data_IF_526353844779
#
_entry.id   IF_526353844779
#
_cell.length_a   1.000
_cell.length_b   1.000
_cell.length_c   1.000
_cell.angle_alpha   90.00
_cell.angle_beta   90.00
_cell.angle_gamma   90.00
#
_symmetry.space_group_name_H-M   'P 1'
#
loop_
_entity.id
_entity.type
_entity.pdbx_description
1 polymer ?
#
# COMPACT_ATOMS: atom_id res chain seq x y z
N UNK A 1 33.53 21.76 -32.15
CA UNK A 1 32.00 21.44 -32.13
C UNK A 1 32.15 20.60 -31.05
N UNK A 2 32.38 21.25 -29.97
CA UNK A 2 31.65 20.11 -28.74
C UNK A 2 31.06 21.17 -27.63
N UNK A 3 29.93 20.70 -27.36
CA UNK A 3 28.59 21.18 -26.47
C UNK A 3 28.51 20.25 -25.52
N UNK A 4 29.28 20.72 -23.95
CA UNK A 4 28.20 19.87 -22.71
C UNK A 4 27.65 20.56 -22.60
N UNK A 5 26.49 19.83 -21.60
CA UNK A 5 24.95 20.31 -20.52
C UNK A 5 25.74 21.17 -19.81
N UNK A 6 25.10 22.59 -19.98
CA UNK A 6 25.47 23.52 -18.79
C UNK A 6 24.06 23.64 -17.69
N UNK A 7 24.73 22.99 -17.00
CA UNK A 7 23.77 23.31 -15.50
C UNK A 7 23.28 24.41 -15.28
N UNK A 8 22.24 24.36 -14.95
CA UNK A 8 20.91 25.75 -14.48
C UNK A 8 21.03 26.01 -13.24
N UNK A 9 22.32 27.06 -12.61
CA UNK A 9 21.89 27.70 -11.46
C UNK A 9 21.93 28.81 -11.40
N UNK A 10 21.28 29.19 -10.52
CA UNK A 10 20.56 30.53 -10.40
C UNK A 10 21.94 31.70 -10.18
N UNK A 11 21.25 32.54 -10.39
CA UNK A 11 22.74 33.79 -10.72
C UNK A 11 22.94 34.46 -9.12
N UNK A 12 22.44 33.99 -8.04
CA UNK A 12 22.62 34.19 -6.85
C UNK A 12 23.27 33.46 -5.73
N UNK A 13 24.22 32.37 -6.07
CA UNK A 13 24.42 31.23 -5.29
C UNK A 13 26.01 32.10 -5.49
N UNK A 14 26.91 32.98 -4.67
CA UNK A 14 28.40 33.18 -4.29
C UNK A 14 29.13 31.53 -3.91
N UNK A 15 30.16 31.58 -4.68
CA UNK A 15 31.21 30.39 -4.30
C UNK A 15 30.94 31.12 -2.41
N UNK A 16 31.40 31.80 -1.86
CA UNK A 16 31.56 32.05 -0.23
C UNK A 16 29.95 30.97 0.13
N UNK A 17 29.27 31.11 -0.73
CA UNK A 17 27.98 30.65 0.07
C UNK A 17 27.64 28.94 -0.10
N UNK A 18 28.14 28.46 -1.26
CA UNK A 18 28.91 26.81 -1.35
C UNK A 18 29.23 26.71 -0.22
N UNK A 19 31.07 27.28 -0.56
CA UNK A 19 31.92 26.57 0.78
C UNK A 19 31.53 26.45 2.01
N UNK A 20 30.46 27.65 2.88
CA UNK A 20 30.37 27.65 4.03
C UNK A 20 28.54 26.60 4.13
N UNK A 21 28.19 26.08 2.92
CA UNK A 21 27.03 25.12 2.96
C UNK A 21 28.07 23.63 3.09
N UNK A 22 29.23 23.39 2.57
CA UNK A 22 30.23 22.32 3.05
C UNK A 22 30.93 22.22 3.64
N UNK A 23 31.52 23.59 4.25
CA UNK A 23 32.12 23.64 5.33
C UNK A 23 31.01 22.93 7.21
N UNK A 24 29.76 23.27 6.50
CA UNK A 24 29.21 22.98 7.90
C UNK A 24 28.60 21.34 7.83
N UNK A 25 29.37 20.66 7.15
CA UNK A 25 29.27 19.24 7.83
C UNK A 25 28.18 18.40 7.79
N UNK A 26 27.08 19.32 6.89
CA UNK A 26 25.75 18.63 7.67
C UNK A 26 25.13 17.78 6.58
N UNK A 27 25.52 17.81 5.43
CA UNK A 27 24.38 17.33 4.36
C UNK A 27 24.78 16.00 3.83
N UNK A 28 25.90 15.61 4.01
CA UNK A 28 26.42 14.12 3.95
C UNK A 28 25.36 13.06 4.96
N UNK A 29 25.71 13.83 6.23
CA UNK A 29 25.50 13.10 6.98
C UNK A 29 23.67 13.13 7.67
N UNK A 30 22.51 13.97 6.89
CA UNK A 30 21.49 14.18 7.04
C UNK A 30 20.78 13.21 5.96
N UNK A 31 21.75 13.17 4.91
CA UNK A 31 20.87 11.83 3.82
C UNK A 31 21.01 10.81 4.42
N UNK A 32 22.20 10.15 4.86
CA UNK A 32 22.42 9.29 5.39
C UNK A 32 21.45 8.49 6.88
N UNK A 33 21.59 9.13 7.24
CA UNK A 33 20.74 9.44 8.61
C UNK A 33 18.94 9.52 8.21
N UNK A 34 18.54 9.91 7.03
CA UNK A 34 17.08 9.87 6.49
C UNK A 34 16.91 8.81 5.88
N UNK A 35 18.12 8.53 5.10
CA UNK A 35 17.74 6.28 4.64
C UNK A 35 18.17 5.67 5.74
N UNK A 36 18.97 5.77 6.75
CA UNK A 36 18.90 4.73 7.52
C UNK A 36 17.61 4.54 8.87
N UNK A 37 17.04 5.94 8.70
CA UNK A 37 15.73 6.31 9.80
C UNK A 37 14.16 5.49 8.88
N UNK A 38 14.57 6.20 7.67
CA UNK A 38 13.03 5.53 6.70
C UNK A 38 13.16 4.12 7.02
N UNK A 39 14.12 3.79 6.57
CA UNK A 39 14.49 2.00 6.69
C UNK A 39 13.97 1.35 7.75
N UNK A 40 14.66 2.21 9.23
CA UNK A 40 14.41 1.47 10.24
C UNK A 40 12.89 1.62 10.71
N UNK A 41 11.88 2.67 10.30
CA UNK A 41 11.18 2.56 10.42
C UNK A 41 10.25 1.78 10.23
N UNK A 42 10.49 1.70 8.84
CA UNK A 42 9.84 0.36 7.84
C UNK A 42 9.81 -0.51 8.09
N UNK A 43 11.16 -0.89 8.58
CA UNK A 43 11.74 -2.00 9.30
C UNK A 43 11.27 -2.35 10.56
N UNK A 44 11.00 -1.51 11.66
CA UNK A 44 10.40 -1.66 12.81
C UNK A 44 9.07 -1.66 12.82
N UNK A 45 7.89 -1.00 11.91
CA UNK A 45 6.94 -1.70 12.10
C UNK A 45 6.75 -2.37 11.40
N UNK A 46 7.35 -3.36 9.99
CA UNK A 46 7.65 -4.35 9.51
C UNK A 46 7.76 -5.40 10.20
N UNK A 47 8.82 -5.20 11.18
CA UNK A 47 8.82 -6.59 12.03
C UNK A 47 8.54 -6.55 13.17
N UNK A 48 7.48 -5.48 13.92
CA UNK A 48 6.61 -5.51 14.85
C UNK A 48 5.66 -6.28 14.32
N UNK A 49 4.98 -5.83 12.82
CA UNK A 49 4.05 -6.14 11.76
C UNK A 49 3.95 -7.60 11.51
N UNK A 50 5.57 -7.76 11.18
CA UNK A 50 5.94 -9.66 10.91
C UNK A 50 5.88 -10.43 11.93
N UNK A 51 6.77 -10.11 13.13
CA UNK A 51 6.50 -10.95 14.38
C UNK A 51 4.95 -11.60 15.03
N UNK A 52 4.00 -9.92 14.41
CA UNK A 52 2.74 -10.60 14.77
C UNK A 52 2.13 -11.36 13.84
N UNK A 53 2.68 -11.34 12.80
CA UNK A 53 1.15 -12.14 11.56
C UNK A 53 2.63 -13.17 10.57
N UNK A 54 3.53 -13.18 10.46
CA UNK A 54 4.65 -14.09 10.07
C UNK A 54 4.99 -14.19 8.91
N UNK A 55 5.01 -13.12 8.17
CA UNK A 55 5.20 -13.12 6.36
C UNK A 55 6.70 -12.89 6.48
N UNK A 56 6.97 -13.67 5.26
CA UNK A 56 8.51 -14.15 4.47
C UNK A 56 8.83 -12.30 4.04
N UNK A 57 10.26 -12.41 3.94
CA UNK A 57 11.07 -11.14 3.07
C UNK A 57 10.92 -11.12 1.62
N UNK A 58 10.67 -10.14 0.70
CA UNK A 58 10.74 -10.05 -0.50
C UNK A 58 12.62 -9.61 -0.92
N UNK A 59 12.79 -9.99 -2.67
CA UNK A 59 13.79 -9.29 -3.09
C UNK A 59 13.72 -8.48 -4.23
N UNK A 60 14.21 -7.19 -4.34
CA UNK A 60 14.01 -6.85 -5.64
C UNK A 60 15.32 -7.14 -6.62
N UNK A 61 14.44 -6.72 -7.96
CA UNK A 61 15.45 -7.45 -9.11
C UNK A 61 15.29 -6.17 -10.24
N UNK A 62 17.09 -6.14 -10.83
CA UNK A 62 17.03 -5.05 -11.55
C UNK A 62 17.29 -5.61 -13.25
N UNK A 63 16.43 -4.97 -13.46
CA UNK A 63 15.80 -4.46 -15.04
C UNK A 63 17.26 -4.66 -16.01
N UNK A 64 17.22 -5.49 -17.01
CA UNK A 64 17.88 -5.55 -17.90
C UNK A 64 17.29 -5.84 -19.61
N UNK A 65 16.72 -4.66 -20.46
CA UNK A 65 16.04 -5.18 -21.84
C UNK A 65 16.60 -5.70 -23.14
N UNK A 66 16.44 -6.77 -23.11
CA UNK A 66 15.77 -7.38 -24.86
C UNK A 66 16.21 -8.69 -24.47
N UNK A 67 14.82 -9.34 -25.09
CA UNK A 67 14.95 -10.93 -25.71
C UNK A 67 13.49 -11.00 -26.27
N UNK A 68 13.20 -11.83 -26.87
CA UNK A 68 11.68 -12.31 -28.12
C UNK A 68 11.09 -12.24 -26.88
N UNK A 69 9.89 -11.98 -28.06
CA UNK A 69 8.57 -12.68 -27.68
C UNK A 69 7.92 -13.62 -26.76
N UNK A 70 7.47 -12.99 -25.65
CA UNK A 70 7.53 -13.70 -24.40
C UNK A 70 6.53 -14.32 -24.10
N UNK A 71 6.72 -15.77 -23.63
CA UNK A 71 5.85 -16.76 -22.94
C UNK A 71 5.53 -15.67 -21.90
N UNK A 72 3.98 -15.55 -21.62
CA UNK A 72 3.37 -14.57 -20.68
C UNK A 72 4.14 -14.79 -19.26
N UNK A 73 4.73 -14.25 -18.79
CA UNK A 73 5.47 -14.28 -17.35
C UNK A 73 4.11 -14.70 -16.31
N UNK A 74 4.87 -15.98 -16.02
CA UNK A 74 4.11 -16.70 -15.04
C UNK A 74 4.19 -16.57 -13.66
N UNK A 75 3.53 -16.42 -13.12
CA UNK A 75 3.55 -16.23 -11.14
C UNK A 75 3.32 -17.51 -10.33
N UNK A 76 4.26 -17.51 -9.29
CA UNK A 76 3.75 -18.74 -8.75
C UNK A 76 2.39 -18.15 -7.92
N UNK A 77 1.59 -19.17 -7.67
CA UNK A 77 0.39 -19.46 -6.85
C UNK A 77 0.85 -19.58 -5.71
N UNK A 78 1.96 -20.11 -5.05
CA UNK A 78 1.97 -20.08 -3.52
C UNK A 78 2.53 -18.96 -2.80
N UNK A 79 3.75 -18.38 -3.91
CA UNK A 79 4.10 -17.02 -3.03
C UNK A 79 4.32 -15.37 -3.99
N UNK A 80 3.74 -15.65 -4.80
CA UNK A 80 3.22 -14.90 -6.11
C UNK A 80 4.84 -14.31 -6.61
N UNK A 81 5.81 -14.92 -6.56
CA UNK A 81 7.04 -14.56 -7.45
C UNK A 81 6.64 -14.56 -9.03
N UNK A 82 7.08 -13.90 -9.68
CA UNK A 82 7.32 -14.15 -11.64
C UNK A 82 8.90 -14.65 -11.95
N UNK A 83 8.17 -15.56 -12.63
CA UNK A 83 8.99 -16.58 -13.15
C UNK A 83 10.36 -15.84 -13.58
N UNK A 84 11.59 -15.89 -12.66
CA UNK A 84 12.65 -14.54 -13.79
C UNK A 84 13.58 -15.92 -14.89
N UNK A 85 14.38 -14.77 -15.11
CA UNK A 85 15.32 -15.24 -15.74
C UNK A 85 15.95 -16.62 -15.95
N UNK A 86 15.60 -17.70 -15.99
CA UNK A 86 16.42 -19.07 -16.01
C UNK A 86 15.64 -19.98 -14.48
N UNK A 87 14.40 -19.68 -13.85
CA UNK A 87 14.17 -20.96 -12.62
C UNK A 87 12.66 -21.18 -13.53
N UNK A 88 13.08 -22.12 -13.89
CA UNK A 88 11.58 -22.91 -14.78
C UNK A 88 10.68 -22.88 -13.70
N UNK A 89 9.39 -21.95 -13.56
CA UNK A 89 8.41 -23.00 -12.96
C UNK A 89 7.61 -23.93 -13.08
N UNK A 90 7.51 -24.93 -12.25
CA UNK A 90 6.87 -26.07 -12.35
C UNK A 90 5.35 -26.49 -12.42
N UNK A 91 4.61 -26.86 -13.11
CA UNK A 91 3.40 -26.64 -13.27
C UNK A 91 2.49 -27.66 -13.38
N UNK A 92 0.97 -27.49 -12.48
CA UNK A 92 0.35 -28.57 -12.32
C UNK A 92 0.16 -29.74 -13.05
N UNK A 93 0.55 -30.68 -13.49
CA UNK A 93 0.12 -31.34 -14.94
C UNK A 93 -1.28 -32.14 -14.60
N UNK A 94 -1.98 -32.14 -13.33
CA UNK A 94 -3.38 -32.03 -13.68
C UNK A 94 -4.48 -31.26 -14.45
N UNK A 95 -3.72 -30.00 -13.90
CA UNK A 95 -4.98 -28.77 -13.95
C UNK A 95 -4.22 -28.39 -16.19
N UNK A 96 -3.38 -28.64 -15.98
CA UNK A 96 -2.70 -28.12 -17.43
C UNK A 96 -3.34 -29.51 -18.70
N UNK A 97 -3.36 -30.55 -18.49
CA UNK A 97 -3.88 -31.51 -18.87
C UNK A 97 -5.81 -31.75 -19.41
N UNK A 98 -6.12 -31.21 -17.91
CA UNK A 98 -7.73 -31.68 -17.81
C UNK A 98 -8.54 -30.52 -18.21
N UNK A 99 -8.01 -29.45 -18.01
CA UNK A 99 -8.64 -28.16 -18.13
C UNK A 99 -8.05 -26.90 -18.59
N UNK A 100 -6.64 -26.79 -19.14
CA UNK A 100 -6.00 -25.98 -19.56
C UNK A 100 -5.55 -25.11 -19.04
N UNK A 101 -5.52 -25.03 -17.57
CA UNK A 101 -5.04 -24.16 -16.42
C UNK A 101 -3.65 -24.09 -16.46
N UNK A 102 -2.76 -23.18 -16.55
CA UNK A 102 -1.43 -22.69 -16.31
C UNK A 102 -1.11 -22.46 -14.62
N UNK A 103 -1.60 -23.72 -13.70
CA UNK A 103 -1.33 -23.31 -12.49
C UNK A 103 0.50 -23.59 -12.44
N UNK A 104 1.18 -22.69 -11.61
CA UNK A 104 2.71 -22.59 -11.73
C UNK A 104 3.03 -22.43 -10.27
N UNK A 105 4.29 -23.24 -10.29
CA UNK A 105 4.77 -22.76 -8.68
C UNK A 105 6.39 -22.93 -8.85
N UNK A 106 6.80 -21.87 -8.19
CA UNK A 106 8.82 -21.71 -7.99
C UNK A 106 9.48 -22.39 -7.92
N UNK A 107 8.40 -23.60 -6.63
CA UNK A 107 9.41 -24.54 -5.69
C UNK A 107 7.87 -25.62 -5.07
N UNK A 108 8.83 -26.96 -5.31
CA UNK A 108 8.18 -28.04 -4.83
C UNK A 108 7.10 -27.62 -3.26
N UNK A 109 8.04 -26.97 -2.43
CA UNK A 109 7.71 -26.30 -1.21
C UNK A 109 6.10 -25.50 -1.15
N UNK A 110 6.16 -24.35 -2.19
CA UNK A 110 5.16 -23.74 -2.32
C UNK A 110 4.48 -24.56 -3.14
N UNK A 111 4.54 -25.59 -3.73
CA UNK A 111 3.25 -26.18 -4.66
C UNK A 111 2.62 -27.29 -3.65
N UNK A 112 3.67 -27.68 -2.36
CA UNK A 112 3.26 -28.36 -0.88
C UNK A 112 2.15 -27.82 -0.34
N UNK A 113 2.89 -26.26 -0.01
CA UNK A 113 2.28 -25.23 0.63
C UNK A 113 0.58 -25.03 0.25
N UNK A 114 0.56 -24.58 -1.03
CA UNK A 114 -0.42 -24.26 -1.87
C UNK A 114 -1.31 -25.67 -1.82
N UNK A 115 -1.53 -26.78 -1.65
CA UNK A 115 -1.83 -27.71 -2.15
C UNK A 115 -3.40 -27.88 -1.52
N UNK A 116 -3.41 -27.88 0.02
CA UNK A 116 -4.11 -27.80 0.66
C UNK A 116 -5.84 -26.74 0.00
N UNK A 117 -5.62 -26.12 -0.50
CA UNK A 117 -6.15 -24.85 -1.37
C UNK A 117 -6.30 -25.92 -2.47
N UNK A 118 -5.09 -25.33 -3.33
CA UNK A 118 -5.42 -26.12 -5.24
C UNK A 118 -6.10 -27.27 -5.17
N UNK A 119 -5.72 -28.50 -4.12
CA UNK A 119 -6.61 -29.98 -4.34
C UNK A 119 -8.49 -29.26 -4.49
N UNK A 120 -8.51 -28.21 -3.57
CA UNK A 120 -10.24 -28.40 -3.89
C UNK A 120 -10.84 -28.01 -5.35
N UNK A 121 -10.29 -27.00 -6.27
CA UNK A 121 -10.29 -26.90 -7.65
C UNK A 121 -9.24 -27.55 -8.80
N UNK A 122 -8.37 -28.67 -8.00
CA UNK A 122 -7.39 -29.17 -9.12
C UNK A 122 -8.23 -29.80 -10.13
N UNK A 123 -7.58 -29.82 -11.44
CA UNK A 123 -8.50 -30.64 -12.54
C UNK A 123 -10.27 -30.38 -12.33
N UNK A 124 -10.47 -29.63 -11.70
CA UNK A 124 -11.91 -29.36 -11.97
C UNK A 124 -12.14 -27.66 -12.97
N UNK A 125 -13.05 -28.08 -13.86
CA UNK A 125 -13.67 -26.63 -15.31
C UNK A 125 -14.07 -25.53 -14.09
N UNK A 126 -13.58 -24.16 -14.32
CA UNK A 126 -14.31 -23.02 -13.12
C UNK A 126 -15.38 -22.94 -13.76
N UNK A 127 -16.10 -23.73 -13.48
CA UNK A 127 -17.85 -22.96 -13.58
C UNK A 127 -18.09 -21.53 -12.61
N UNK A 128 -19.02 -21.12 -12.85
CA UNK A 128 -19.46 -19.45 -11.91
C UNK A 128 -19.57 -20.48 -10.47
N UNK A 129 -20.40 -21.37 -10.32
CA UNK A 129 -20.22 -21.93 -8.98
C UNK A 129 -19.13 -22.51 -8.46
N UNK A 130 -17.99 -22.85 -9.16
CA UNK A 130 -16.79 -23.38 -8.56
C UNK A 130 -16.49 -21.99 -7.88
N UNK A 131 -16.14 -21.41 -8.25
CA UNK A 131 -15.03 -20.00 -8.46
C UNK A 131 -15.75 -19.49 -6.95
N UNK A 132 -17.09 -19.27 -6.41
CA UNK A 132 -17.48 -18.81 -5.56
C UNK A 132 -17.14 -19.61 -4.27
N UNK A 133 -17.20 -21.06 -4.16
CA UNK A 133 -17.15 -22.26 -3.49
C UNK A 133 -15.08 -22.08 -3.44
N UNK A 134 -14.04 -22.01 -4.36
CA UNK A 134 -12.79 -21.68 -4.25
C UNK A 134 -12.44 -20.51 -4.21
N UNK A 135 -12.85 -19.03 -4.08
CA UNK A 135 -12.43 -18.06 -3.57
C UNK A 135 -12.46 -18.26 -2.04
N UNK A 136 -12.60 -19.29 -1.13
CA UNK A 136 -13.08 -19.16 0.46
C UNK A 136 -11.23 -20.07 0.58
N UNK A 137 -10.31 -19.22 1.65
CA UNK A 137 -8.91 -19.18 1.96
C UNK A 137 -8.00 -18.98 1.69
N UNK A 138 -7.64 -17.77 1.15
CA UNK A 138 -6.69 -17.07 1.51
C UNK A 138 -7.19 -16.14 2.87
N UNK A 139 -7.47 -16.95 3.69
CA UNK A 139 -7.48 -15.82 4.94
C UNK A 139 -6.36 -14.82 5.17
N UNK A 140 -6.45 -13.74 4.56
CA UNK A 140 -5.97 -12.83 5.00
C UNK A 140 -6.66 -12.70 5.95
N UNK A 141 -5.91 -12.82 7.59
CA UNK A 141 -6.66 -12.89 8.98
C UNK A 141 -7.74 -11.92 8.98
N UNK A 142 -8.88 -12.79 9.49
CA UNK A 142 -10.14 -12.16 9.78
C UNK A 142 -10.07 -10.40 10.13
N UNK A 143 -8.80 -10.00 11.02
CA UNK A 143 -8.68 -8.50 10.97
C UNK A 143 -8.20 -7.72 10.09
N UNK A 144 -7.09 -8.30 8.70
CA UNK A 144 -7.20 -7.48 7.76
C UNK A 144 -8.38 -7.33 6.65
N UNK A 145 -9.07 -8.54 6.59
CA UNK A 145 -10.34 -7.91 5.94
C UNK A 145 -11.27 -7.60 6.42
N UNK A 146 -11.41 -7.46 7.91
CA UNK A 146 -12.69 -6.69 8.52
C UNK A 146 -12.57 -5.14 8.50
N UNK A 147 -10.83 -4.90 8.84
CA UNK A 147 -11.06 -3.04 9.27
C UNK A 147 -10.88 -2.43 7.71
N UNK A 148 -10.55 -3.23 6.39
CA UNK A 148 -10.53 -2.32 4.90
C UNK A 148 -11.42 -2.74 4.12
N UNK A 149 -12.55 -3.60 4.46
CA UNK A 149 -13.67 -3.27 3.65
C UNK A 149 -14.85 -3.03 3.57
N UNK A 150 -15.33 -2.31 5.17
CA UNK A 150 -16.64 -1.31 5.17
C UNK A 150 -15.86 -0.14 5.25
N UNK A 151 -16.41 0.54 3.99
CA UNK A 151 -16.64 1.95 4.24
C UNK A 151 -17.74 2.81 5.47
N UNK A 152 -17.53 3.45 6.41
CA UNK A 152 -17.82 4.00 7.13
C UNK A 152 -18.93 4.71 6.33
N UNK A 153 -20.54 5.22 7.04
CA UNK A 153 -20.73 6.45 6.82
C UNK A 153 -19.98 7.78 6.44
N UNK A 154 -20.91 8.52 5.68
CA UNK A 154 -20.13 10.38 5.88
C UNK A 154 -20.17 10.64 7.08
N UNK A 155 -19.24 11.87 7.71
CA UNK A 155 -19.40 12.08 8.90
C UNK A 155 -19.21 13.34 8.90
N UNK A 156 -19.31 14.57 10.12
CA UNK A 156 -19.86 15.80 10.02
C UNK A 156 -20.11 16.57 9.17
N UNK A 157 -21.56 15.95 8.30
CA UNK A 157 -21.98 16.60 7.42
C UNK A 157 -22.01 16.26 6.03
N UNK A 158 -20.41 15.77 6.00
CA UNK A 158 -19.84 15.61 4.53
C UNK A 158 -20.67 15.11 3.44
N UNK A 159 -21.26 15.63 2.96
CA UNK A 159 -21.72 14.83 1.48
C UNK A 159 -20.92 14.40 0.45
N UNK A 160 -20.99 12.62 0.01
CA UNK A 160 -19.90 12.02 -0.79
C UNK A 160 -20.91 12.74 -2.22
N UNK A 161 -20.15 12.84 -3.18
CA UNK A 161 -20.48 13.32 -4.86
C UNK A 161 -20.21 12.03 -5.17
N UNK A 162 -20.92 11.84 -6.50
CA UNK A 162 -21.57 10.87 -7.47
C UNK A 162 -20.21 10.03 -7.86
N UNK A 163 -19.16 10.37 -7.92
CA UNK A 163 -17.93 9.91 -8.48
C UNK A 163 -17.17 8.67 -7.26
N UNK A 164 -17.20 9.62 -5.88
CA UNK A 164 -16.87 9.36 -5.15
C UNK A 164 -17.99 8.04 -4.24
N UNK A 165 -18.82 7.64 -4.49
CA UNK A 165 -20.19 6.83 -4.44
C UNK A 165 -19.55 5.94 -5.80
N UNK A 166 -19.57 6.14 -6.27
CA UNK A 166 -19.14 5.14 -7.83
C UNK A 166 -17.50 4.51 -7.23
N UNK A 167 -16.60 5.67 -7.03
CA UNK A 167 -15.37 4.72 -6.65
C UNK A 167 -15.40 3.89 -5.28
N UNK A 168 -16.70 4.41 -4.16
CA UNK A 168 -16.43 3.13 -3.09
C UNK A 168 -17.20 1.85 -3.49
N UNK A 169 -18.36 1.87 -4.23
CA UNK A 169 -18.93 0.62 -4.82
C UNK A 169 -17.84 -0.30 -5.30
N UNK A 170 -16.77 0.12 -6.49
CA UNK A 170 -15.63 -0.51 -6.77
C UNK A 170 -14.68 -1.17 -5.95
N UNK A 171 -14.40 -0.44 -5.34
CA UNK A 171 -13.62 -1.12 -4.00
C UNK A 171 -14.19 -2.23 -2.99
N UNK A 172 -15.75 -2.02 -2.72
CA UNK A 172 -16.40 -2.84 -2.02
C UNK A 172 -16.99 -4.28 -2.80
N UNK A 173 -16.55 -4.19 -4.43
CA UNK A 173 -16.52 -5.37 -5.51
C UNK A 173 -15.29 -6.08 -5.62
N UNK A 174 -14.21 -5.17 -4.86
CA UNK A 174 -12.67 -5.96 -5.17
C UNK A 174 -11.69 -5.47 -4.18
N UNK A 175 -11.79 -6.23 -3.22
CA UNK A 175 -11.58 -6.07 -1.70
C UNK A 175 -9.95 -5.93 -1.36
N UNK A 176 -9.12 -6.53 -2.81
CA UNK A 176 -7.88 -5.87 -2.84
C UNK A 176 -7.50 -5.09 -3.81
N UNK A 177 -8.06 -4.04 -4.03
CA UNK A 177 -8.10 -3.02 -5.02
C UNK A 177 -7.65 -1.48 -3.62
N UNK A 178 -6.69 -1.42 -3.91
CA UNK A 178 -6.42 0.14 -3.00
C UNK A 178 -7.03 1.29 -3.61
N UNK A 179 -7.09 1.68 -4.84
CA UNK A 179 -7.90 2.58 -5.79
C UNK A 179 -8.52 2.32 -6.61
N UNK A 180 -8.97 2.96 -7.39
CA UNK A 180 -9.37 2.45 -9.45
C UNK A 180 -9.65 4.35 -9.58
N UNK A 181 -8.79 3.70 -11.19
CA UNK A 181 -8.66 5.24 -11.94
C UNK A 181 -9.66 4.75 -13.20
N UNK A 182 -10.37 5.92 -13.11
CA UNK A 182 -11.34 5.97 -14.18
C UNK A 182 -10.75 6.75 -15.56
N UNK A 183 -10.30 6.17 -15.99
CA UNK A 183 -9.55 6.62 -17.60
C UNK A 183 -11.09 6.34 -18.97
N UNK A 184 -10.70 7.62 -19.69
CA UNK A 184 -11.66 7.04 -21.23
C UNK A 184 -11.20 5.62 -21.34
N UNK A 185 -10.84 4.67 -21.37
CA UNK A 185 -10.17 3.37 -21.98
C UNK A 185 -10.79 2.14 -21.15
N UNK A 186 -11.35 3.54 -19.75
CA UNK A 186 -11.99 2.29 -18.57
C UNK A 186 -11.48 2.37 -17.23
N UNK A 187 -11.35 1.73 -16.29
CA UNK A 187 -11.17 1.50 -14.97
C UNK A 187 -9.92 0.99 -14.99
N UNK A 188 -8.54 1.49 -14.32
CA UNK A 188 -7.90 0.52 -13.79
C UNK A 188 -7.57 0.57 -12.39
N UNK A 189 -7.03 -0.29 -11.91
CA UNK A 189 -6.67 -0.71 -10.61
C UNK A 189 -5.42 -0.37 -10.10
N UNK A 190 -5.60 0.15 -9.17
CA UNK A 190 -4.32 0.65 -7.97
C UNK A 190 -3.69 -0.35 -7.18
N UNK A 191 -3.18 -1.31 -6.95
CA UNK A 191 -2.40 -1.99 -5.88
C UNK A 191 -1.32 -1.54 -5.30
N UNK A 192 -1.55 -1.10 -3.84
CA UNK A 192 -0.01 -0.35 -3.69
C UNK A 192 0.77 -2.15 -3.21
N UNK A 193 2.40 -1.75 -3.39
CA UNK A 193 3.14 -3.19 -3.92
C UNK A 193 3.50 -3.69 -2.00
N UNK A 194 3.77 -2.80 -1.86
CA UNK A 194 3.52 -3.17 0.14
C UNK A 194 2.83 -2.98 0.85
N UNK A 195 3.04 -4.27 2.01
CA UNK A 195 1.39 -4.08 2.86
C UNK A 195 1.30 -2.89 3.53
N UNK A 196 2.41 -2.65 4.02
CA UNK A 196 2.09 -1.61 5.33
C UNK A 196 1.87 -0.33 4.72
N UNK A 197 2.26 -0.15 3.19
CA UNK A 197 1.76 0.83 2.32
C UNK A 197 0.38 1.03 1.87
N UNK A 198 0.06 -0.52 1.73
CA UNK A 198 -1.27 -0.65 1.45
C UNK A 198 -2.51 -0.25 2.22
N UNK A 199 -1.94 -0.73 3.53
CA UNK A 199 -2.67 -0.35 5.06
C UNK A 199 -2.81 1.33 5.18
N UNK A 200 -2.03 1.57 5.79
CA UNK A 200 -1.57 3.53 5.03
C UNK A 200 -2.45 4.16 4.78
N UNK A 201 -2.39 3.63 2.77
CA UNK A 201 -2.85 4.33 1.99
C UNK A 201 -4.72 3.67 2.12
N UNK A 202 -5.03 2.72 2.70
CA UNK A 202 -6.81 2.43 2.25
C UNK A 202 -7.11 3.30 4.00
N UNK A 203 -6.65 3.43 4.69
CA UNK A 203 -6.94 4.36 6.14
C UNK A 203 -6.95 5.51 5.50
N UNK A 204 -6.31 6.66 4.56
CA UNK A 204 -6.27 7.80 4.64
C UNK A 204 -7.55 7.67 3.24
N UNK A 205 -7.38 6.61 2.16
CA UNK A 205 -8.79 6.73 1.39
C UNK A 205 -10.18 6.59 2.00
N UNK A 206 -10.30 5.23 2.90
CA UNK A 206 -11.41 5.48 3.56
C UNK A 206 -11.65 6.85 4.52
N UNK A 207 -10.68 7.61 5.40
CA UNK A 207 -10.97 8.59 5.88
C UNK A 207 -11.07 9.81 5.33
N UNK A 208 -11.09 10.36 3.84
CA UNK A 208 -11.00 10.92 2.99
C UNK A 208 -12.37 11.03 2.97
N UNK A 209 -12.61 9.58 2.54
CA UNK A 209 -14.03 9.10 1.70
C UNK A 209 -15.18 9.36 2.93
N UNK A 210 -14.72 9.25 4.24
CA UNK A 210 -15.81 9.75 5.04
C UNK A 210 -16.01 10.77 5.37
N UNK A 211 -14.70 11.97 5.64
CA UNK A 211 -14.77 13.21 5.80
C UNK A 211 -14.33 14.28 4.74
N UNK A 212 -13.95 13.69 3.96
CA UNK A 212 -13.28 14.82 2.81
C UNK A 212 -11.88 15.87 3.78
N UNK A 213 -10.91 14.57 4.46
CA UNK A 213 -9.92 15.49 4.97
C UNK A 213 -9.14 15.44 3.85
N UNK A 214 -8.74 16.86 3.61
CA UNK A 214 -7.47 17.23 2.82
C UNK A 214 -5.83 16.72 3.12
N UNK A 215 -5.96 16.29 4.48
CA UNK A 215 -4.70 15.85 4.87
C UNK A 215 -4.25 14.44 4.20
N UNK A 216 -5.81 13.20 4.19
CA UNK A 216 -6.08 12.71 3.70
C UNK A 216 -5.80 12.51 2.31
N UNK A 217 -6.63 13.22 1.66
CA UNK A 217 -6.45 13.33 -0.41
C UNK A 217 -5.19 13.66 -0.29
N UNK A 218 -4.29 14.44 0.66
CA UNK A 218 -2.66 14.88 0.08
C UNK A 218 -1.90 13.81 0.57
N UNK A 219 -2.54 12.87 1.34
CA UNK A 219 -1.49 11.37 1.27
C UNK A 219 -2.13 10.72 0.48
N UNK A 220 -3.27 10.64 -0.07
CA UNK A 220 -3.50 10.17 -1.07
C UNK A 220 -2.48 10.21 -2.90
N UNK A 221 -2.88 11.75 -2.93
CA UNK A 221 -2.10 11.87 -4.17
C UNK A 221 -0.50 11.65 -4.26
N UNK A 222 0.12 11.86 -2.52
CA UNK A 222 1.57 11.59 -2.55
C UNK A 222 2.03 9.99 -2.57
N UNK A 223 1.02 9.28 -2.30
CA UNK A 223 1.07 7.87 -2.64
C UNK A 223 0.90 6.67 -3.97
N UNK A 224 0.35 7.90 -4.99
CA UNK A 224 0.40 7.37 -6.40
C UNK A 224 1.67 7.76 -6.86
N UNK A 225 2.87 7.27 -7.22
CA UNK A 225 3.98 7.65 -8.11
C UNK A 225 3.65 7.77 -9.57
N UNK A 226 2.34 7.06 -9.97
CA UNK A 226 1.69 6.98 -11.31
C UNK A 226 0.97 8.07 -11.39
N UNK A 227 1.02 9.01 -10.18
CA UNK A 227 -0.55 10.70 -10.71
C UNK A 227 0.71 11.17 -11.33
N UNK A 228 1.94 11.31 -11.25
CA UNK A 228 2.78 12.58 -12.33
C UNK A 228 2.82 11.58 -14.13
N UNK A 229 2.85 10.41 -13.94
CA UNK A 229 2.74 9.92 -15.11
C UNK A 229 1.68 9.69 -15.99
N UNK A 230 0.79 9.38 -15.37
CA UNK A 230 -0.83 9.20 -15.54
C UNK A 230 -1.53 10.45 -16.99
N UNK A 231 -1.22 10.07 -17.90
CA UNK A 231 -1.70 11.66 -19.12
C UNK A 231 -3.37 11.52 -18.98
N UNK A 232 -3.38 12.49 -18.01
CA UNK A 232 -4.70 13.61 -17.59
C UNK A 232 -5.94 12.77 -17.18
N UNK A 233 -6.09 12.91 -15.80
CA UNK A 233 -7.44 12.47 -14.96
C UNK A 233 -7.60 12.24 -13.81
N UNK A 234 -5.92 12.09 -12.97
CA UNK A 234 -6.11 11.58 -11.59
C UNK A 234 -6.55 13.06 -10.88
N UNK A 235 -5.87 14.12 -10.87
CA UNK A 235 -6.42 14.84 -10.26
C UNK A 235 -7.77 15.35 -10.40
N UNK A 236 -8.13 15.38 -11.75
CA UNK A 236 -9.49 15.66 -11.94
C UNK A 236 -10.74 14.67 -11.19
N UNK A 237 -10.14 13.27 -11.84
CA UNK A 237 -11.30 12.39 -10.75
C UNK A 237 -10.94 12.74 -9.25
N UNK A 238 -9.96 12.84 -8.86
CA UNK A 238 -10.08 13.51 -7.29
C UNK A 238 -10.81 14.85 -6.98
N UNK A 239 -11.12 16.02 -7.90
CA UNK A 239 -11.51 16.77 -8.23
C UNK A 239 -12.77 16.61 -8.30
N UNK A 240 -13.63 15.28 -9.49
CA UNK A 240 -15.05 14.73 -9.23
C UNK A 240 -15.73 14.46 -7.68
N UNK A 241 -14.23 13.73 -7.37
CA UNK A 241 -14.63 12.70 -6.13
C UNK A 241 -14.71 14.11 -4.49
N UNK A 242 -14.11 14.85 -4.11
CA UNK A 242 -13.60 15.04 -3.02
C UNK A 242 -13.82 16.76 -3.31
N UNK A 243 -14.17 17.72 -4.79
CA UNK A 243 -14.18 18.95 -4.89
C UNK A 243 -12.91 19.42 -4.58
N UNK A 244 -13.04 20.63 -5.97
CA UNK A 244 -11.95 21.41 -6.26
C UNK A 244 -11.23 22.31 -5.39
N UNK A 245 -11.97 22.65 -4.56
CA UNK A 245 -11.45 23.49 -2.82
C UNK A 245 -10.48 22.80 -2.46
N UNK A 246 -11.18 21.76 -1.89
CA UNK A 246 -10.25 20.48 -1.14
C UNK A 246 -8.92 19.77 -2.00
N UNK A 247 -8.93 19.45 -3.09
CA UNK A 247 -8.12 19.23 -3.23
C UNK A 247 -7.29 20.16 -3.98
N UNK A 248 -7.25 21.09 -4.26
CA UNK A 248 -6.08 22.48 -4.07
C UNK A 248 -5.60 22.52 -3.20
N UNK A 249 -6.30 22.59 -1.73
CA UNK A 249 -5.90 22.51 -0.50
C UNK A 249 -4.67 21.30 -0.76
N UNK A 250 -5.14 19.89 -0.55
CA UNK A 250 -4.63 18.91 -0.89
C UNK A 250 -2.86 19.19 -1.40
N UNK A 251 -3.17 19.58 -3.14
CA UNK A 251 -2.20 19.72 -3.03
C UNK A 251 -1.23 20.82 -2.72
N UNK A 252 -1.44 21.64 -2.32
CA UNK A 252 -0.82 22.59 -1.54
C UNK A 252 0.16 22.15 -0.42
N UNK A 253 -0.82 21.34 0.66
CA UNK A 253 -0.15 20.61 1.62
C UNK A 253 0.90 19.41 1.19
N UNK A 254 0.83 19.01 0.05
CA UNK A 254 1.54 18.09 -0.72
C UNK A 254 2.74 18.75 -1.12
N UNK A 255 2.78 19.55 -1.75
CA UNK A 255 3.90 20.36 -2.30
C UNK A 255 4.69 21.09 -0.94
N UNK A 256 4.30 21.62 -0.19
CA UNK A 256 4.26 21.57 1.28
C UNK A 256 5.83 20.63 1.97
N UNK A 257 5.23 19.16 1.30
CA UNK A 257 5.72 18.32 2.32
C UNK A 257 6.82 17.52 1.17
N UNK A 258 7.14 17.92 -0.03
CA UNK A 258 8.37 17.40 -0.50
C UNK A 258 10.00 18.05 0.63
N UNK A 259 9.05 18.66 1.86
CA UNK A 259 10.75 18.58 2.89
C UNK A 259 9.98 17.13 3.47
N UNK A 260 10.28 16.16 3.23
CA UNK A 260 10.53 14.42 3.87
C UNK A 260 10.49 14.83 5.56
N UNK A 261 11.06 15.61 6.16
CA UNK A 261 11.46 15.63 7.50
C UNK A 261 10.19 15.30 8.27
N UNK A 262 9.03 15.61 7.98
CA UNK A 262 7.89 15.80 8.70
C UNK A 262 6.77 14.69 8.86
N UNK A 263 7.80 13.68 8.48
CA UNK A 263 7.38 11.95 8.63
C UNK A 263 6.59 11.80 9.85
N UNK A 264 7.21 12.25 11.43
CA UNK A 264 6.90 11.85 12.81
C UNK A 264 5.03 12.30 12.22
N UNK A 265 4.44 13.19 11.88
CA UNK A 265 3.19 13.56 11.75
C UNK A 265 2.24 12.54 11.30
N UNK A 266 2.49 11.46 10.48
CA UNK A 266 2.02 10.77 9.96
C UNK A 266 1.85 9.39 10.59
N UNK A 267 3.37 9.27 11.47
CA UNK A 267 2.96 8.05 12.74
C UNK A 267 2.28 8.46 13.73
N UNK A 268 2.59 10.45 14.26
CA UNK A 268 1.58 10.50 15.44
C UNK A 268 0.15 10.18 14.84
N UNK A 269 -0.36 10.35 13.72
CA UNK A 269 -1.81 10.41 13.21
C UNK A 269 -2.55 8.80 12.71
N UNK A 270 -1.50 7.85 12.22
CA UNK A 270 -1.71 6.42 12.68
C UNK A 270 -1.71 6.42 14.16
N UNK A 271 -0.85 6.45 15.15
CA UNK A 271 -1.55 6.35 16.55
C UNK A 271 -2.35 6.92 16.93
N UNK A 272 -2.44 7.77 16.76
CA UNK A 272 -4.22 8.59 17.01
C UNK A 272 -5.34 8.07 16.66
N UNK A 273 -5.22 7.69 15.40
CA UNK A 273 -6.35 7.01 14.51
C UNK A 273 -6.33 5.37 14.84
N UNK A 274 -5.44 4.98 15.28
CA UNK A 274 -5.48 3.33 15.79
C UNK A 274 -6.28 3.51 17.33
N UNK A 275 -5.78 4.75 18.40
CA UNK A 275 -6.48 5.10 19.72
C UNK A 275 -7.84 5.86 19.53
N UNK A 276 -8.01 6.02 18.75
CA UNK A 276 -9.23 6.21 18.60
C UNK A 276 -10.56 5.13 18.05
N UNK A 277 -9.79 4.14 17.48
CA UNK A 277 -10.76 2.74 16.75
C UNK A 277 -11.04 2.21 17.61
N UNK A 278 -9.30 1.69 18.64
CA UNK A 278 -9.06 1.05 19.79
C UNK A 278 -10.29 1.66 20.78
N UNK A 279 -10.49 2.87 21.37
CA UNK A 279 -11.39 3.29 22.29
C UNK A 279 -12.24 3.34 21.98
N UNK A 280 -13.08 3.33 20.76
CA UNK A 280 -14.48 2.94 20.63
C UNK A 280 -15.23 1.68 20.38
N UNK A 281 -13.99 0.61 20.01
CA UNK A 281 -14.11 -1.02 19.82
C UNK A 281 -13.67 -1.15 21.60
N UNK A 282 -13.39 -0.66 22.88
CA UNK A 282 -12.86 -1.08 23.61
C UNK A 282 -14.02 -0.57 24.17
N UNK A 283 -14.76 0.70 23.93
CA UNK A 283 -15.89 0.99 24.68
C UNK A 283 -17.21 0.01 24.74
N UNK A 284 -17.29 -0.14 23.40
CA UNK A 284 -18.28 -1.42 22.97
C UNK A 284 -17.67 -3.19 23.51
N UNK A 285 -16.95 -2.87 23.54
CA UNK A 285 -16.25 -4.63 24.06
C UNK A 285 -16.42 -4.53 25.78
N UNK A 286 -15.83 -3.38 26.62
CA UNK A 286 -15.94 -3.31 27.85
C UNK A 286 -17.20 -2.97 28.40
N UNK A 287 -18.27 -3.11 28.07
CA UNK A 287 -19.86 -3.36 28.01
C UNK A 287 -20.08 -5.40 28.19
N UNK A 288 -19.28 -5.83 27.83
CA UNK A 288 -19.34 -7.68 27.42
C UNK A 288 -17.86 -7.88 28.80
N UNK A 289 -17.93 -8.94 29.36
CA UNK A 289 -17.05 -9.77 29.97
C UNK A 289 -15.85 -10.25 28.79
N UNK A 290 -14.41 -9.89 28.91
CA UNK A 290 -13.57 -9.92 28.06
C UNK A 290 -13.32 -11.88 27.88
N UNK A 291 -13.58 -12.01 26.44
CA UNK A 291 -13.26 -13.13 25.93
C UNK A 291 -12.42 -13.39 25.42
N UNK A 292 -10.80 -13.94 25.07
CA UNK A 292 -10.02 -14.10 24.16
C UNK A 292 -9.02 -13.41 23.96
N UNK A 293 -7.82 -13.61 23.41
CA UNK A 293 -6.44 -12.90 23.15
C UNK A 293 -6.19 -12.05 22.15
N UNK A 294 -7.28 -11.78 21.73
CA UNK A 294 -7.22 -10.30 20.85
C UNK A 294 -6.91 -9.20 21.39
N UNK A 295 -7.67 -8.67 22.55
CA UNK A 295 -7.56 -7.70 23.07
C UNK A 295 -6.19 -6.99 23.81
N UNK A 296 -5.37 -7.94 24.35
CA UNK A 296 -4.17 -7.80 24.95
C UNK A 296 -3.00 -7.74 23.62
N UNK A 297 -3.21 -8.48 22.23
CA UNK A 297 -2.34 -7.80 21.09
C UNK A 297 -2.31 -6.84 20.27
N UNK A 298 -3.63 -6.12 20.68
CA UNK A 298 -3.55 -4.79 20.48
C UNK A 298 -3.84 -3.60 21.21
N UNK A 299 -3.46 -4.03 22.64
CA UNK A 299 -3.00 -3.20 23.60
C UNK A 299 -1.57 -3.17 23.88
N UNK A 300 -0.78 -4.37 23.56
CA UNK A 300 0.22 -4.38 23.69
C UNK A 300 0.88 -3.42 22.24
N UNK A 301 0.77 -3.56 21.34
CA UNK A 301 1.01 -2.89 20.13
C UNK A 301 0.72 -1.59 20.11
N UNK A 302 -0.35 -0.62 21.10
CA UNK A 302 -0.63 0.80 21.54
C UNK A 302 0.45 0.88 22.51
N UNK A 303 0.98 0.05 23.50
CA UNK A 303 1.97 0.27 24.57
C UNK A 303 3.59 0.48 24.15
N UNK A 304 3.39 -0.50 23.16
CA UNK A 304 4.96 -0.39 22.39
C UNK A 304 4.95 0.71 21.67
N UNK A 305 4.18 1.14 21.01
CA UNK A 305 4.22 2.49 20.50
C UNK A 305 4.66 3.77 21.45
N UNK A 306 3.72 3.64 22.56
CA UNK A 306 3.55 4.83 23.27
C UNK A 306 5.34 4.59 24.35
N UNK A 307 5.76 3.30 23.96
CA UNK A 307 7.01 3.72 25.38
C UNK A 307 8.45 4.22 24.12
N UNK A 308 8.36 4.10 22.76
CA UNK A 308 9.04 4.17 21.92
C UNK A 308 8.78 5.42 21.40
N UNK A 309 8.23 6.73 21.96
CA UNK A 309 8.06 7.75 21.60
C UNK A 309 8.53 8.75 22.41
N UNK A 310 8.38 8.88 23.44
CA UNK A 310 9.03 9.70 24.37
C UNK A 310 10.41 9.20 24.58
N UNK A 311 11.22 8.69 23.93
CA UNK A 311 13.05 8.98 24.14
C UNK A 311 13.72 9.23 23.17
N UNK A 312 12.88 10.27 22.09
CA UNK A 312 13.17 10.98 21.32
C UNK A 312 12.73 12.83 21.14
N UNK A 313 12.61 13.07 22.52
CA UNK A 313 12.28 14.58 22.48
C UNK A 313 14.12 15.09 23.03
#
# INVERSE_FOLDING_TARGET
MEGGPTSYLHPDWTKEKIERLENAGHVAGVQIWIAVRDSFLVYFLYNTISSVVGIPRVIESDGDESTPLHRGTRICEGCGDREGNGARFSVCKICNENVSRQVAYCSRICQKSDWPNHKKVCGKELTPGVVRNATCSTEASPIEVFFLTQMGPARDGYTRSQALLRQMQFLEAVPFCSYVFFSPTGPRRFKSPVFITHLVFRLAVQTAMATGDERCIAAILGTIPEVQDAPGGFVDQLIEEYGKARVSVAMVAMQARVDMNDLPIMGQWIVEFLESKAGSQYAKIASEPPEGPSTEVTQKVITDLREWWPRRS
#
